data_IF_513007398545
#
_entry.id   IF_513007398545
#
_cell.length_a   1.000
_cell.length_b   1.000
_cell.length_c   1.000
_cell.angle_alpha   90.00
_cell.angle_beta   90.00
_cell.angle_gamma   90.00
#
_symmetry.space_group_name_H-M   'P 1'
#
loop_
_entity.id
_entity.type
_entity.pdbx_description
1 polymer ?
#
# COMPACT_ATOMS: atom_id res chain seq x y z
N UNK A 1 23.82 -17.12 -4.00
CA UNK A 1 23.84 -15.95 -3.69
C UNK A 1 23.73 -14.80 -2.90
N UNK A 2 24.69 -13.86 -2.77
CA UNK A 2 25.15 -13.02 -1.11
C UNK A 2 24.43 -11.60 -1.52
N UNK A 3 23.46 -11.55 -0.52
CA UNK A 3 22.58 -10.54 -0.53
C UNK A 3 23.55 -9.72 0.23
N UNK A 4 23.82 -8.26 -0.87
CA UNK A 4 24.74 -6.79 -0.04
C UNK A 4 23.58 -5.97 0.20
N UNK A 5 22.45 -5.59 -0.59
CA UNK A 5 21.90 -5.06 -0.24
C UNK A 5 20.07 -5.26 0.28
N UNK A 6 20.28 -4.58 1.03
CA UNK A 6 18.49 -5.16 1.72
C UNK A 6 17.88 -3.10 1.65
N UNK A 7 16.43 -3.18 1.03
CA UNK A 7 15.78 -2.18 1.35
C UNK A 7 14.21 -2.40 1.50
N UNK A 8 14.16 -2.15 2.97
CA UNK A 8 13.11 -2.24 3.66
C UNK A 8 12.20 -1.28 3.55
N UNK A 9 10.94 -0.98 3.03
CA UNK A 9 9.62 -0.09 2.13
C UNK A 9 8.41 0.02 3.90
N UNK A 10 8.32 0.84 4.82
CA UNK A 10 6.89 0.99 5.42
C UNK A 10 6.35 2.01 4.77
N UNK A 11 5.76 2.49 6.40
CA UNK A 11 4.37 3.31 6.41
C UNK A 11 5.08 4.88 5.04
N UNK A 12 4.46 5.19 4.75
CA UNK A 12 4.86 6.37 3.24
C UNK A 12 5.46 5.88 1.86
N UNK A 13 5.36 4.38 1.75
CA UNK A 13 6.10 4.01 0.36
C UNK A 13 5.49 4.67 -0.47
N UNK A 14 4.28 5.27 -0.17
CA UNK A 14 3.57 6.17 -1.60
C UNK A 14 4.51 7.63 -1.42
N UNK A 15 5.55 7.90 -0.78
CA UNK A 15 6.46 8.94 -0.86
C UNK A 15 7.24 8.56 -2.47
N UNK A 16 7.74 9.41 -3.22
CA UNK A 16 7.82 9.23 -4.40
C UNK A 16 7.29 8.23 -5.35
N UNK A 17 5.79 7.82 -5.42
CA UNK A 17 5.05 7.54 -6.44
C UNK A 17 4.84 8.40 -6.92
N UNK A 18 4.92 9.14 -7.72
CA UNK A 18 4.95 10.35 -8.45
C UNK A 18 4.55 9.68 -10.18
N UNK A 19 4.27 10.14 -10.79
CA UNK A 19 4.29 9.78 -12.53
C UNK A 19 2.92 8.90 -12.31
N UNK A 20 2.37 8.90 -11.97
CA UNK A 20 1.44 7.41 -12.09
C UNK A 20 -0.12 8.11 -12.62
N UNK A 21 -1.01 6.99 -12.98
CA UNK A 21 -1.73 7.38 -13.86
C UNK A 21 -3.27 7.87 -13.15
N UNK A 22 -2.82 7.86 -11.88
CA UNK A 22 -3.93 8.68 -10.25
C UNK A 22 -2.70 9.10 -9.03
N UNK A 23 -3.05 9.97 -8.94
CA UNK A 23 -2.46 10.04 -7.12
C UNK A 23 -2.76 8.96 -6.32
N UNK A 24 -1.94 8.52 -6.07
CA UNK A 24 -2.28 7.39 -4.75
C UNK A 24 -2.70 8.13 -3.61
N UNK A 25 -3.83 7.97 -3.08
CA UNK A 25 -4.69 8.34 -1.89
C UNK A 25 -3.71 7.92 -1.11
N UNK A 26 -3.76 8.50 0.50
CA UNK A 26 -3.30 8.69 1.76
C UNK A 26 -3.71 8.65 2.83
N UNK A 27 -3.92 7.70 3.75
CA UNK A 27 -4.67 8.07 5.29
C UNK A 27 -5.90 7.81 4.88
N UNK A 28 -6.43 9.34 5.11
CA UNK A 28 -8.45 9.37 5.31
C UNK A 28 -8.85 8.70 3.76
N UNK A 29 -7.77 9.94 2.96
CA UNK A 29 -8.22 9.53 1.36
C UNK A 29 -8.62 7.94 1.08
N UNK A 30 -7.66 7.18 1.35
CA UNK A 30 -7.27 5.86 1.08
C UNK A 30 -8.44 5.25 1.68
N UNK A 31 -9.19 5.05 2.97
CA UNK A 31 -10.10 4.20 3.48
C UNK A 31 -11.14 4.75 2.81
N UNK A 32 -11.58 6.59 2.58
CA UNK A 32 -13.12 7.00 1.73
C UNK A 32 -12.95 5.88 0.29
N UNK A 33 -11.82 6.12 -0.09
CA UNK A 33 -12.00 5.38 -1.48
C UNK A 33 -12.01 4.04 -1.72
N UNK A 34 -11.57 3.06 -0.74
CA UNK A 34 -11.71 1.87 -0.62
C UNK A 34 -13.73 1.66 0.10
N UNK A 35 -14.00 2.20 0.93
CA UNK A 35 -14.85 2.21 1.08
C UNK A 35 -16.21 2.43 0.01
N UNK A 36 -15.83 3.73 -1.03
CA UNK A 36 -17.04 3.93 -2.24
C UNK A 36 -16.39 2.89 -3.52
N UNK A 37 -15.32 2.32 -3.65
CA UNK A 37 -14.58 0.88 -4.10
C UNK A 37 -15.44 -0.33 -3.99
N UNK A 38 -15.56 -0.47 -2.87
CA UNK A 38 -15.69 -1.46 -2.20
C UNK A 38 -17.15 -1.76 -1.08
N UNK A 39 -17.94 -1.87 -1.57
CA UNK A 39 -19.27 -1.18 -0.79
C UNK A 39 -19.83 -2.59 0.08
N UNK A 40 -19.26 -3.68 -0.58
CA UNK A 40 -19.71 -4.93 0.09
C UNK A 40 -19.09 -5.41 1.09
N UNK A 41 -17.67 -4.58 0.93
CA UNK A 41 -16.73 -4.95 2.22
C UNK A 41 -16.12 -3.91 3.14
N UNK A 42 -15.94 -3.26 2.95
CA UNK A 42 -15.05 -1.41 3.08
C UNK A 42 -16.39 -0.72 3.57
N UNK A 43 -17.32 -0.54 3.02
CA UNK A 43 -18.66 -0.49 2.95
C UNK A 43 -19.65 -0.56 4.36
N UNK A 44 -19.12 -1.65 4.66
CA UNK A 44 -19.50 -2.59 5.63
C UNK A 44 -19.26 -2.27 7.27
N UNK A 45 -18.37 -1.58 6.91
CA UNK A 45 -17.48 -1.21 8.37
C UNK A 45 -18.24 -0.12 9.38
N UNK A 46 -18.21 -0.47 10.27
CA UNK A 46 -19.42 0.20 11.71
C UNK A 46 -18.75 1.84 11.46
N UNK A 47 -19.63 2.62 12.10
CA UNK A 47 -19.23 4.09 11.87
C UNK A 47 -17.82 4.31 13.37
N UNK A 48 -17.49 2.91 14.38
CA UNK A 48 -16.52 3.47 14.74
C UNK A 48 -15.13 3.29 14.20
N UNK A 49 -15.19 2.66 13.15
CA UNK A 49 -13.87 2.04 12.61
C UNK A 49 -13.69 3.00 11.21
N UNK A 50 -14.58 3.81 10.74
CA UNK A 50 -14.69 5.18 10.56
C UNK A 50 -13.63 6.32 11.01
N UNK A 51 -13.94 6.30 12.15
CA UNK A 51 -13.41 6.87 13.24
C UNK A 51 -11.99 6.82 13.13
N UNK A 52 -12.03 5.57 13.47
CA UNK A 52 -10.33 5.51 13.77
C UNK A 52 -9.70 5.52 12.08
N UNK A 53 -9.77 5.00 11.19
CA UNK A 53 -9.37 5.12 10.04
C UNK A 53 -9.55 6.75 9.56
N UNK A 54 -10.26 7.38 9.61
CA UNK A 54 -10.07 9.41 9.81
C UNK A 54 -9.01 9.94 10.35
N UNK A 55 -9.16 9.27 11.42
CA UNK A 55 -7.75 9.83 12.74
C UNK A 55 -6.43 9.10 11.87
N UNK A 56 -6.02 7.55 12.08
CA UNK A 56 -5.28 7.47 11.46
C UNK A 56 -5.50 5.95 10.42
N UNK A 57 -4.98 5.82 9.15
CA UNK A 57 -4.82 4.57 8.54
C UNK A 57 -4.82 3.47 9.39
N UNK A 58 -3.60 3.40 9.92
CA UNK A 58 -2.85 1.92 10.43
C UNK A 58 -3.40 2.03 11.77
N UNK A 59 -4.21 3.04 12.49
CA UNK A 59 -5.26 2.67 13.46
C UNK A 59 -6.54 1.91 13.57
N UNK A 60 -6.96 2.31 11.96
CA UNK A 60 -8.10 1.58 11.30
C UNK A 60 -7.87 0.18 11.23
N UNK A 61 -6.39 0.13 10.52
CA UNK A 61 -6.13 -1.30 10.60
C UNK A 61 -6.03 -2.18 11.60
N UNK A 62 -5.10 -1.71 12.82
CA UNK A 62 -4.14 -2.35 13.39
C UNK A 62 -6.12 -2.99 14.72
N UNK A 63 -7.40 -2.25 14.67
CA UNK A 63 -8.48 -2.40 14.98
C UNK A 63 -8.67 -3.52 14.07
N UNK A 64 -8.63 -3.38 13.10
CA UNK A 64 -9.33 -4.68 12.03
C UNK A 64 -8.90 -5.76 12.49
N UNK A 65 -7.37 -5.40 12.21
CA UNK A 65 -6.81 -7.03 13.02
C UNK A 65 -6.77 -7.70 14.12
N UNK A 66 -6.90 -6.73 15.32
CA UNK A 66 -7.52 -7.26 16.58
C UNK A 66 -8.86 -7.73 16.69
N UNK A 67 -9.78 -7.55 16.20
CA UNK A 67 -11.16 -7.35 16.29
C UNK A 67 -11.43 -8.77 15.57
N UNK A 68 -12.11 -9.79 16.63
CA UNK A 68 -11.83 -11.22 16.29
C UNK A 68 -13.11 -11.21 15.56
N UNK A 69 -14.33 -10.49 15.43
CA UNK A 69 -15.06 -10.52 14.70
C UNK A 69 -14.86 -10.37 13.08
N UNK A 70 -13.52 -10.12 12.84
CA UNK A 70 -13.60 -9.79 11.72
C UNK A 70 -12.19 -10.81 10.60
N UNK A 71 -11.79 -11.67 11.61
CA UNK A 71 -11.19 -12.92 11.63
C UNK A 71 -11.04 -13.35 10.04
N UNK A 72 -12.35 -13.88 10.08
CA UNK A 72 -12.64 -14.51 8.60
C UNK A 72 -12.50 -13.59 7.27
N UNK A 73 -12.61 -12.09 7.54
CA UNK A 73 -13.09 -11.67 6.78
C UNK A 73 -11.72 -10.68 6.11
N UNK A 74 -10.56 -10.69 6.75
CA UNK A 74 -9.54 -9.72 6.62
C UNK A 74 -9.01 -10.11 5.57
N UNK A 75 -8.99 -11.52 4.86
CA UNK A 75 -8.49 -11.55 3.46
C UNK A 75 -9.26 -10.76 2.39
N UNK A 76 -10.36 -10.74 2.84
CA UNK A 76 -11.40 -10.02 1.49
C UNK A 76 -10.61 -8.27 1.70
N UNK A 77 -10.75 -8.10 2.73
CA UNK A 77 -10.04 -6.60 3.06
C UNK A 77 -8.55 -6.33 2.20
N UNK A 78 -7.94 -7.36 2.73
CA UNK A 78 -6.22 -7.45 2.00
C UNK A 78 -6.63 -7.42 0.47
N UNK A 79 -7.54 -7.80 -0.13
CA UNK A 79 -7.83 -8.20 -1.54
C UNK A 79 -8.46 -7.26 -2.18
N UNK A 80 -9.34 -6.84 -1.59
CA UNK A 80 -9.64 -4.95 -1.82
C UNK A 80 -8.19 -4.16 -1.84
N UNK A 81 -7.65 -4.22 -1.07
CA UNK A 81 -6.44 -3.56 -1.38
C UNK A 81 -5.77 -3.81 -2.32
N UNK A 82 -5.35 -4.91 -2.70
CA UNK A 82 -4.61 -5.13 -3.54
C UNK A 82 -4.90 -5.28 -5.05
N UNK A 83 -6.48 -5.02 -5.04
CA UNK A 83 -7.13 -4.88 -6.21
C UNK A 83 -6.94 -3.23 -6.52
N UNK A 84 -7.01 -2.36 -5.53
CA UNK A 84 -7.34 -1.14 -5.30
C UNK A 84 -5.92 -0.48 -6.41
N UNK A 85 -4.84 -0.92 -5.44
CA UNK A 85 -3.75 -0.84 -5.99
C UNK A 85 -3.07 -1.19 -7.34
N UNK A 86 -3.57 -2.29 -7.33
CA UNK A 86 -2.92 -3.15 -8.33
C UNK A 86 -3.51 -2.55 -9.89
N UNK A 87 -4.60 -1.04 -9.67
CA UNK A 87 -5.13 -0.32 -10.97
C UNK A 87 -4.12 0.73 -11.42
N UNK A 88 -3.04 1.31 -10.31
CA UNK A 88 -1.90 2.43 -10.53
C UNK A 88 -0.70 1.94 -11.41
N UNK A 89 -0.32 2.86 -12.38
CA UNK A 89 0.45 2.32 -13.45
C UNK A 89 0.83 3.26 -13.75
N UNK A 90 2.84 3.64 -13.78
CA UNK A 90 3.48 4.37 -14.17
C UNK A 90 3.32 5.22 -15.56
N UNK A 91 3.12 6.43 -15.16
CA UNK A 91 2.37 6.94 -16.92
C UNK A 91 3.77 7.89 -17.31
N UNK A 92 4.81 8.22 -16.39
CA UNK A 92 5.98 9.06 -16.36
C UNK A 92 6.57 8.47 -15.37
N UNK A 93 7.66 7.59 -16.04
CA UNK A 93 8.84 7.30 -15.27
C UNK A 93 9.64 7.93 -14.74
N UNK A 94 10.29 9.18 -15.25
CA UNK A 94 10.73 10.46 -14.85
C UNK A 94 10.69 10.76 -13.15
N UNK A 95 9.36 10.82 -13.06
CA UNK A 95 8.80 11.26 -11.38
C UNK A 95 8.66 10.13 -10.44
N UNK A 96 9.24 8.83 -11.33
CA UNK A 96 8.64 7.92 -9.90
C UNK A 96 10.44 7.51 -9.66
N UNK A 97 10.19 7.86 -8.23
CA UNK A 97 11.78 7.75 -7.49
C UNK A 97 11.99 5.82 -7.46
N UNK A 98 11.23 5.08 -7.50
CA UNK A 98 11.30 3.71 -7.53
C UNK A 98 11.77 3.39 -8.47
N UNK A 99 11.20 3.80 -9.63
CA UNK A 99 11.65 3.12 -11.18
C UNK A 99 13.02 3.80 -11.24
N UNK A 100 13.60 5.28 -10.29
CA UNK A 100 14.82 5.95 -10.98
C UNK A 100 15.60 4.43 -9.92
N UNK A 101 15.55 4.27 -8.48
CA UNK A 101 15.77 3.16 -7.99
C UNK A 101 16.74 1.90 -8.81
N UNK A 102 14.87 1.32 -9.30
CA UNK A 102 15.33 0.10 -9.62
C UNK A 102 16.41 -0.15 -11.20
N UNK A 103 16.05 1.14 -12.13
CA UNK A 103 16.68 1.64 -13.43
C UNK A 103 18.57 1.92 -12.77
N UNK A 104 18.94 2.28 -11.43
CA UNK A 104 20.09 2.66 -11.07
C UNK A 104 20.97 1.31 -10.59
N UNK A 105 20.03 0.40 -9.75
CA UNK A 105 20.07 -1.10 -9.43
C UNK A 105 20.32 -1.93 -10.52
N UNK A 106 19.95 -1.94 -11.99
CA UNK A 106 19.89 -2.85 -12.92
C UNK A 106 21.09 -1.93 -13.78
N UNK A 107 21.87 -0.80 -13.91
CA UNK A 107 22.68 -0.16 -14.45
C UNK A 107 24.09 -0.56 -13.94
N UNK A 108 23.70 -0.74 -12.14
CA UNK A 108 25.13 -1.64 -11.80
C UNK A 108 25.01 -2.54 -11.17
N UNK A 109 24.60 -3.60 -12.52
CA UNK A 109 24.11 -5.38 -11.78
C UNK A 109 24.35 -5.72 -10.41
N UNK A 110 23.19 -4.94 -9.56
CA UNK A 110 23.10 -5.14 -8.20
C UNK A 110 21.84 -5.47 -7.69
N UNK A 111 20.74 -5.89 -8.91
CA UNK A 111 19.69 -6.16 -8.69
C UNK A 111 19.82 -7.95 -8.32
N UNK A 112 20.47 -8.82 -9.14
CA UNK A 112 20.63 -10.04 -8.07
C UNK A 112 21.66 -10.24 -6.85
N UNK A 113 21.70 -8.89 -6.18
CA UNK A 113 22.53 -8.56 -4.72
C UNK A 113 21.57 -8.17 -3.70
N UNK A 114 20.30 -7.97 -4.37
CA UNK A 114 19.46 -6.73 -3.48
C UNK A 114 18.02 -7.51 -3.14
N UNK A 115 17.76 -7.44 -1.62
CA UNK A 115 16.52 -8.19 -1.33
C UNK A 115 15.74 -6.37 -1.24
N UNK A 116 14.75 -6.62 -1.80
CA UNK A 116 13.26 -5.81 -1.36
C UNK A 116 12.63 -6.56 -0.61
N UNK A 117 11.61 -5.47 0.12
CA UNK A 117 10.58 -6.09 1.24
C UNK A 117 10.43 -4.90 1.87
N UNK A 118 8.75 -5.33 1.59
CA UNK A 118 7.84 -4.26 2.49
C UNK A 118 7.89 -4.58 4.33
N UNK A 119 7.55 -3.82 4.93
CA UNK A 119 7.27 -3.84 6.03
C UNK A 119 5.56 -3.45 6.56
N UNK A 120 4.68 -3.00 5.15
CA UNK A 120 3.95 -2.79 5.73
C UNK A 120 3.04 -4.03 5.15
N UNK A 121 1.73 -4.64 6.07
CA UNK A 121 0.56 -5.22 5.84
C UNK A 121 1.38 -6.36 5.22
#
# INVERSE_FOLDING_TARGET
MQVKNLFLFGAGASNGCNGTNEIVPLGIGLFTNLKNKFPGTWGTLPPAFENDFKDKFEKGMSRLWSDLSYNDKISFFMKDIAIFFSKFKITDFKQNLYYKLFRELKKKDALKETVLSTINY
#
